data_IF_221978487818
#
_entry.id   IF_221978487818
#
_cell.length_a   1.000
_cell.length_b   1.000
_cell.length_c   1.000
_cell.angle_alpha   90.00
_cell.angle_beta   90.00
_cell.angle_gamma   90.00
#
_symmetry.space_group_name_H-M   'P 1'
#
loop_
_entity.id
_entity.type
_entity.pdbx_description
1 polymer ?
#
# COMPACT_ATOMS: atom_id res chain seq x y z
N UNK A 1 14.87 -1.02 -24.20
CA UNK A 1 15.38 -0.42 -22.76
C UNK A 1 14.07 -0.06 -22.25
N UNK A 2 13.82 -1.11 -20.74
CA UNK A 2 13.10 -0.13 -19.87
C UNK A 2 13.22 1.60 -19.31
N UNK A 3 12.34 2.18 -19.44
CA UNK A 3 12.39 3.81 -19.02
C UNK A 3 11.04 4.03 -17.96
N UNK A 4 11.40 4.75 -17.33
CA UNK A 4 10.63 5.20 -15.49
C UNK A 4 9.92 6.22 -15.80
N UNK A 5 9.09 6.92 -15.54
CA UNK A 5 8.19 8.01 -14.95
C UNK A 5 8.31 7.86 -13.93
N UNK A 6 8.65 8.28 -12.68
CA UNK A 6 8.31 8.01 -11.03
C UNK A 6 7.97 9.40 -10.55
N UNK A 7 6.53 9.40 -10.31
CA UNK A 7 5.70 10.28 -9.95
C UNK A 7 5.93 10.40 -8.09
N UNK A 8 5.98 11.26 -7.39
CA UNK A 8 5.94 11.89 -6.29
C UNK A 8 5.02 12.79 -5.72
N UNK A 9 4.25 12.94 -5.50
CA UNK A 9 2.62 13.65 -4.85
C UNK A 9 3.81 13.91 -3.67
N UNK A 10 3.52 15.74 -4.01
CA UNK A 10 4.13 16.18 -2.46
C UNK A 10 2.86 17.10 -2.46
N UNK A 11 2.95 16.88 -0.19
CA UNK A 11 1.72 18.08 0.34
C UNK A 11 2.58 17.59 2.15
N UNK A 12 3.00 19.58 2.13
CA UNK A 12 3.22 19.56 3.04
C UNK A 12 4.18 18.38 3.83
N UNK A 13 5.70 18.56 3.24
CA UNK A 13 6.82 17.44 3.39
C UNK A 13 8.29 18.13 3.25
N UNK A 14 8.26 19.39 3.54
CA UNK A 14 9.52 20.31 3.61
C UNK A 14 10.86 19.80 4.21
N UNK A 15 10.75 18.83 5.12
CA UNK A 15 11.74 18.16 5.93
C UNK A 15 12.31 17.05 5.44
N UNK A 16 11.24 16.70 4.00
CA UNK A 16 11.98 14.52 4.03
C UNK A 16 12.11 15.16 2.58
N UNK A 17 11.04 15.51 1.65
CA UNK A 17 11.69 15.80 -0.13
C UNK A 17 12.55 15.85 -0.53
N UNK A 18 13.50 16.37 0.19
CA UNK A 18 15.02 16.43 -0.53
C UNK A 18 15.89 15.39 -0.17
N UNK A 19 15.72 14.08 0.46
CA UNK A 19 16.27 13.08 1.16
C UNK A 19 15.33 12.20 -0.16
N UNK A 20 14.05 12.23 -0.15
CA UNK A 20 13.36 11.09 -1.16
C UNK A 20 13.32 11.58 -2.76
N UNK A 21 13.85 12.63 -3.10
CA UNK A 21 15.00 13.41 -4.37
C UNK A 21 16.03 12.68 -4.61
N UNK A 22 16.93 12.48 -3.38
CA UNK A 22 18.37 12.14 -3.48
C UNK A 22 18.31 11.07 -3.86
N UNK A 23 17.53 9.90 -2.80
CA UNK A 23 17.36 8.32 -3.04
C UNK A 23 17.07 8.08 -4.65
N UNK A 24 16.07 9.07 -5.34
CA UNK A 24 15.65 8.96 -6.63
C UNK A 24 17.24 8.87 -7.30
N UNK A 25 17.73 10.29 -7.47
CA UNK A 25 18.92 10.76 -8.40
C UNK A 25 19.91 9.55 -8.30
N UNK A 26 20.05 9.36 -7.04
CA UNK A 26 21.26 8.19 -6.74
C UNK A 26 21.16 7.00 -7.11
N UNK A 27 20.25 6.76 -8.13
CA UNK A 27 19.12 5.46 -8.35
C UNK A 27 20.35 4.64 -9.37
N UNK A 28 21.41 3.80 -9.84
CA UNK A 28 22.24 3.42 -10.27
C UNK A 28 21.59 3.14 -12.05
N UNK A 29 20.39 2.81 -12.16
CA UNK A 29 19.66 2.63 -13.40
C UNK A 29 19.28 4.20 -13.53
N UNK A 30 19.42 4.95 -14.59
CA UNK A 30 19.40 6.71 -15.00
C UNK A 30 18.74 6.95 -16.20
N UNK A 31 17.48 5.74 -16.74
CA UNK A 31 16.85 5.76 -17.90
C UNK A 31 14.98 6.42 -16.80
N UNK A 32 15.14 7.42 -16.34
CA UNK A 32 13.88 7.59 -15.85
C UNK A 32 13.78 9.03 -16.04
N UNK A 33 12.57 9.88 -15.87
CA UNK A 33 11.87 10.64 -15.60
C UNK A 33 11.45 10.85 -14.21
N UNK A 34 11.56 12.31 -13.06
CA UNK A 34 10.92 12.46 -11.89
C UNK A 34 9.80 13.42 -11.71
N UNK A 35 8.58 13.06 -11.99
CA UNK A 35 7.88 14.01 -11.89
C UNK A 35 6.90 14.16 -10.47
N UNK A 36 7.36 15.41 -9.97
CA UNK A 36 6.79 15.87 -8.61
C UNK A 36 5.74 16.71 -9.09
N UNK A 37 4.37 16.05 -8.20
CA UNK A 37 3.31 17.05 -8.35
C UNK A 37 2.92 17.55 -6.51
N UNK A 38 3.43 18.82 -6.85
CA UNK A 38 3.22 19.72 -5.63
C UNK A 38 1.42 19.39 -5.50
N UNK A 39 0.52 19.02 -4.70
CA UNK A 39 -1.15 19.40 -4.52
C UNK A 39 -1.07 20.75 -3.23
N UNK A 40 -0.50 21.65 -3.83
CA UNK A 40 -1.17 22.77 -3.12
C UNK A 40 -0.44 23.24 -1.59
N UNK A 41 0.73 22.40 -1.57
CA UNK A 41 1.23 22.95 -0.40
C UNK A 41 1.34 24.07 0.37
N UNK A 42 1.17 24.43 1.44
CA UNK A 42 1.30 25.07 2.63
C UNK A 42 2.58 26.00 3.42
N UNK A 43 3.68 24.88 3.33
CA UNK A 43 4.71 24.66 3.75
C UNK A 43 5.75 25.12 2.37
N UNK A 44 7.05 24.80 3.02
CA UNK A 44 8.26 24.95 2.08
C UNK A 44 8.30 23.96 1.18
N UNK A 45 7.60 23.30 0.93
CA UNK A 45 8.42 21.16 0.28
C UNK A 45 8.33 21.86 -1.06
N UNK A 46 7.23 23.21 -2.05
CA UNK A 46 7.35 23.19 -3.28
C UNK A 46 9.12 23.94 -3.71
N UNK A 47 9.04 25.12 -2.74
CA UNK A 47 10.35 25.90 -2.54
C UNK A 47 11.43 25.00 -2.71
N UNK A 48 11.74 24.06 -1.54
CA UNK A 48 13.10 23.04 -1.33
C UNK A 48 12.58 21.77 -2.34
N UNK A 49 12.02 21.62 -3.19
CA UNK A 49 12.23 20.34 -4.33
C UNK A 49 12.72 21.77 -5.33
N UNK A 50 12.03 22.93 -5.99
CA UNK A 50 12.30 23.26 -6.74
C UNK A 50 14.18 23.81 -6.84
N UNK A 51 14.58 23.81 -5.27
CA UNK A 51 16.25 24.17 -5.87
C UNK A 51 17.14 23.50 -5.90
N UNK A 52 16.13 22.14 -6.32
CA UNK A 52 17.26 20.48 -6.62
C UNK A 52 17.38 20.61 -8.65
N UNK A 53 18.62 21.12 -9.01
CA UNK A 53 18.23 21.03 -10.25
C UNK A 53 18.89 19.65 -11.53
N UNK A 54 18.29 19.10 -11.99
CA UNK A 54 18.60 17.66 -12.49
C UNK A 54 17.43 17.96 -13.73
N UNK A 55 17.80 17.70 -14.50
CA UNK A 55 17.12 17.86 -16.25
C UNK A 55 15.67 16.51 -16.13
N UNK A 56 16.07 15.82 -15.43
CA UNK A 56 15.20 14.41 -15.42
C UNK A 56 14.12 14.62 -14.53
N UNK A 57 13.95 16.13 -13.48
CA UNK A 57 13.32 16.54 -12.85
C UNK A 57 12.21 17.40 -13.58
N UNK A 58 10.30 17.16 -13.28
CA UNK A 58 9.55 17.83 -13.62
C UNK A 58 8.67 18.27 -12.53
N UNK A 59 8.71 19.51 -12.19
CA UNK A 59 7.64 20.01 -10.93
C UNK A 59 6.33 20.18 -11.58
N UNK A 60 5.49 20.16 -10.86
CA UNK A 60 4.21 20.37 -11.45
C UNK A 60 3.40 20.81 -10.34
N UNK A 61 2.60 22.17 -10.16
CA UNK A 61 1.45 22.19 -8.93
C UNK A 61 0.08 22.18 -9.26
N UNK A 62 -0.66 22.40 -8.56
CA UNK A 62 -1.86 22.36 -8.67
C UNK A 62 -2.84 22.19 -7.36
N UNK A 63 -3.71 23.00 -7.20
CA UNK A 63 -4.67 23.13 -6.50
C UNK A 63 -4.70 21.65 -5.37
N UNK A 64 -4.83 21.75 -3.85
CA UNK A 64 -5.11 20.59 -3.12
C UNK A 64 -6.41 19.71 -3.61
N UNK A 65 -6.03 18.18 -4.01
CA UNK A 65 -7.34 17.77 -4.71
C UNK A 65 -6.85 16.02 -3.63
N UNK A 66 -5.96 15.99 -3.21
CA UNK A 66 -5.17 14.65 -2.17
C UNK A 66 -4.62 13.68 -3.60
N UNK A 67 -4.03 12.79 -2.18
CA UNK A 67 -2.96 12.00 -2.72
C UNK A 67 -3.06 11.27 -4.48
N UNK A 68 -4.59 10.71 -4.41
CA UNK A 68 -5.25 10.01 -6.03
C UNK A 68 -5.19 11.22 -7.07
N UNK A 69 -5.52 12.17 -6.44
CA UNK A 69 -5.66 12.99 -7.54
C UNK A 69 -4.17 13.91 -8.23
N UNK A 70 -3.01 13.64 -7.21
CA UNK A 70 -1.93 14.01 -7.17
C UNK A 70 -1.08 13.30 -8.18
N UNK A 71 -1.43 11.74 -7.58
CA UNK A 71 -0.82 10.37 -8.49
C UNK A 71 -1.07 10.50 -10.07
N UNK A 72 -2.90 10.83 -10.40
CA UNK A 72 -2.89 10.63 -11.59
C UNK A 72 -2.90 11.48 -12.52
N UNK A 73 -2.32 12.88 -11.75
CA UNK A 73 -1.96 14.03 -12.58
C UNK A 73 -0.19 13.55 -13.20
N UNK A 74 -0.14 12.58 -12.16
CA UNK A 74 1.75 12.41 -12.46
C UNK A 74 1.75 11.37 -13.45
N UNK A 75 0.50 10.28 -13.09
CA UNK A 75 0.50 9.72 -14.57
C UNK A 75 0.37 10.09 -15.46
N UNK A 76 -0.78 10.94 -15.78
CA UNK A 76 -1.26 11.84 -17.02
C UNK A 76 -0.12 12.24 -17.70
N UNK A 77 1.37 12.81 -16.93
CA UNK A 77 2.06 13.43 -17.61
C UNK A 77 3.52 12.49 -18.14
N UNK A 78 3.32 11.29 -17.46
CA UNK A 78 4.17 10.68 -17.51
C UNK A 78 4.22 10.31 -19.16
N UNK A 79 5.85 10.24 -19.63
CA UNK A 79 6.40 9.86 -21.12
C UNK A 79 6.18 8.39 -21.23
N UNK A 80 6.76 7.90 -20.05
CA UNK A 80 7.14 6.36 -19.95
C UNK A 80 5.76 5.47 -19.37
N UNK A 81 5.95 4.09 -20.07
CA UNK A 81 4.58 3.46 -19.85
C UNK A 81 4.42 2.63 -18.63
N UNK A 82 6.11 2.48 -17.65
CA UNK A 82 6.59 1.89 -16.47
C UNK A 82 6.41 3.30 -15.19
N UNK A 83 5.51 2.83 -14.69
CA UNK A 83 5.03 3.84 -13.49
C UNK A 83 5.52 3.60 -12.21
N UNK A 84 6.48 3.92 -11.75
CA UNK A 84 6.75 3.76 -10.47
C UNK A 84 6.40 5.31 -9.44
N UNK A 85 5.61 4.55 -8.09
CA UNK A 85 5.62 5.54 -7.53
C UNK A 85 6.27 5.65 -5.88
N UNK A 86 6.43 6.63 -5.75
CA UNK A 86 7.30 6.93 -4.36
C UNK A 86 6.45 8.23 -3.50
N UNK A 87 6.36 7.63 -2.34
CA UNK A 87 5.65 8.65 -1.73
C UNK A 87 7.23 9.67 -0.98
N UNK A 88 6.89 11.50 -0.62
CA UNK A 88 7.32 12.68 -0.60
C UNK A 88 8.28 12.19 1.13
N UNK A 89 7.81 11.39 1.93
CA UNK A 89 8.89 11.18 2.94
C UNK A 89 9.43 9.29 2.99
N UNK A 90 9.19 9.31 1.87
CA UNK A 90 9.98 7.26 1.57
C UNK A 90 10.81 7.50 0.57
N UNK A 91 11.98 6.34 0.86
CA UNK A 91 13.32 6.17 -0.41
C UNK A 91 13.74 4.94 -0.16
N UNK A 92 14.31 4.64 -1.64
CA UNK A 92 14.56 3.72 -2.16
C UNK A 92 16.09 3.37 -2.01
N UNK A 93 16.45 2.05 -2.17
CA UNK A 93 18.03 1.75 -2.14
C UNK A 93 18.32 2.07 -3.54
N UNK A 94 19.69 2.25 -3.93
CA UNK A 94 19.85 3.01 -4.97
C UNK A 94 20.01 1.70 -6.05
N UNK A 95 19.60 0.74 -5.91
CA UNK A 95 19.65 -0.39 -6.87
C UNK A 95 17.99 -1.40 -7.38
N UNK A 96 17.35 -0.19 -6.69
CA UNK A 96 15.83 -0.21 -6.64
C UNK A 96 14.97 -0.59 -7.77
N UNK A 97 15.34 0.38 -9.24
CA UNK A 97 15.22 0.82 -10.69
C UNK A 97 15.84 -0.50 -11.06
N UNK A 98 17.49 -0.65 -11.25
CA UNK A 98 18.33 -1.81 -11.96
C UNK A 98 17.36 -3.13 -11.72
N UNK A 99 17.06 -3.74 -10.38
CA UNK A 99 16.38 -4.97 -9.71
C UNK A 99 14.68 -5.08 -10.48
N UNK A 100 14.17 -3.97 -10.43
CA UNK A 100 12.75 -4.23 -11.04
C UNK A 100 12.96 -4.17 -12.61
N UNK A 101 14.08 -2.95 -13.12
CA UNK A 101 14.38 -3.24 -14.59
C UNK A 101 14.13 -4.63 -15.14
N UNK A 102 15.12 -5.53 -14.41
CA UNK A 102 15.60 -7.21 -14.58
C UNK A 102 14.43 -7.51 -14.89
N UNK A 103 13.41 -7.84 -14.00
CA UNK A 103 12.22 -8.49 -13.39
C UNK A 103 11.51 -8.31 -14.42
N UNK A 104 11.13 -6.54 -14.85
CA UNK A 104 10.34 -6.42 -16.23
C UNK A 104 10.47 -6.92 -17.45
N UNK A 105 11.76 -6.79 -17.50
CA UNK A 105 12.70 -7.74 -19.05
C UNK A 105 12.26 -9.45 -19.15
N UNK A 106 12.40 -10.19 -17.91
CA UNK A 106 12.09 -11.18 -17.70
C UNK A 106 10.38 -11.45 -17.51
N UNK A 107 9.57 -10.41 -16.92
CA UNK A 107 8.09 -10.72 -17.21
C UNK A 107 7.03 -9.57 -17.69
N UNK A 108 7.82 -9.75 -19.16
CA UNK A 108 7.31 -8.36 -19.87
C UNK A 108 5.68 -8.18 -20.10
N UNK A 109 4.62 -9.35 -20.48
CA UNK A 109 3.80 -8.84 -20.27
C UNK A 109 3.26 -8.62 -18.81
N UNK A 110 3.64 -8.88 -17.28
CA UNK A 110 2.91 -8.17 -16.32
C UNK A 110 2.45 -6.92 -16.16
N UNK A 111 1.25 -6.61 -15.31
CA UNK A 111 0.78 -5.06 -15.57
C UNK A 111 1.74 -4.47 -14.04
N UNK A 112 1.66 -4.96 -13.07
CA UNK A 112 2.68 -4.89 -11.77
C UNK A 112 3.70 -5.49 -10.98
N UNK A 113 4.63 -4.35 -10.84
CA UNK A 113 5.89 -5.12 -10.46
C UNK A 113 5.99 -4.57 -9.22
N UNK A 114 5.87 -5.32 -7.47
CA UNK A 114 6.78 -4.99 -6.38
C UNK A 114 7.56 -5.87 -6.04
N UNK A 115 7.99 -4.57 -4.94
CA UNK A 115 9.14 -5.75 -3.22
C UNK A 115 8.50 -4.98 -2.61
N UNK A 116 8.78 -5.90 -1.39
CA UNK A 116 8.62 -5.84 -0.17
C UNK A 116 9.39 -4.35 0.51
N UNK A 117 8.76 -3.94 1.56
CA UNK A 117 9.31 -2.50 2.09
C UNK A 117 9.82 -2.86 3.50
N UNK A 118 10.34 -1.89 4.28
CA UNK A 118 10.55 -2.09 5.60
C UNK A 118 10.26 -0.54 6.14
N UNK A 119 9.82 -0.81 7.20
CA UNK A 119 9.07 0.17 8.23
C UNK A 119 10.62 0.43 8.74
N UNK A 120 11.01 1.92 8.46
CA UNK A 120 11.92 2.35 9.13
C UNK A 120 11.58 3.64 10.64
N UNK A 121 11.71 3.38 11.43
CA UNK A 121 11.24 3.98 13.16
C UNK A 121 12.78 5.16 13.15
N UNK A 122 11.82 6.03 14.07
CA UNK A 122 13.00 7.03 14.64
C UNK A 122 14.38 6.51 15.03
N UNK A 123 14.95 5.28 14.98
CA UNK A 123 15.98 4.97 15.78
C UNK A 123 16.87 4.17 14.30
N UNK A 124 16.19 4.20 13.35
CA UNK A 124 16.90 3.21 12.00
C UNK A 124 16.61 1.98 12.07
N UNK A 125 15.76 1.38 12.87
CA UNK A 125 15.68 -0.01 12.97
C UNK A 125 14.45 -0.41 12.41
N UNK A 126 14.60 -1.49 11.29
CA UNK A 126 13.70 -2.03 10.24
C UNK A 126 12.74 -3.05 10.65
N UNK A 127 11.75 -3.16 10.11
CA UNK A 127 11.08 -4.15 9.83
C UNK A 127 10.64 -4.65 8.36
N UNK A 128 11.06 -5.90 7.86
CA UNK A 128 10.74 -5.98 6.96
C UNK A 128 9.51 -6.97 6.23
N UNK A 129 8.56 -6.26 5.49
CA UNK A 129 7.11 -7.38 5.00
C UNK A 129 7.84 -8.66 3.79
N UNK A 130 8.98 -9.02 3.58
CA UNK A 130 9.34 -10.03 2.85
C UNK A 130 8.45 -11.14 3.27
N UNK A 131 8.33 -11.74 2.14
CA UNK A 131 6.85 -13.01 2.27
C UNK A 131 8.15 -13.99 2.34
N UNK A 132 8.08 -14.48 3.70
CA UNK A 132 9.37 -15.48 4.38
C UNK A 132 9.37 -16.84 3.85
N UNK A 133 8.34 -17.42 3.11
CA UNK A 133 7.88 -18.97 2.53
C UNK A 133 8.34 -18.76 1.29
N UNK A 134 8.72 -17.80 0.45
CA UNK A 134 9.23 -17.39 -1.12
C UNK A 134 10.60 -17.67 -0.79
N UNK A 135 11.47 -17.20 0.25
CA UNK A 135 12.92 -16.76 0.07
C UNK A 135 13.20 -15.23 -0.40
N UNK A 136 14.65 -14.90 -0.60
CA UNK A 136 15.12 -13.46 -0.36
C UNK A 136 15.26 -13.50 -2.14
N UNK A 137 15.87 -14.69 -2.82
CA UNK A 137 15.85 -14.31 -3.70
C UNK A 137 14.52 -14.73 -4.83
N UNK A 138 13.54 -14.89 -4.03
CA UNK A 138 12.44 -14.96 -5.33
C UNK A 138 12.08 -13.46 -6.24
N UNK A 139 12.18 -14.13 -7.44
CA UNK A 139 11.71 -12.90 -8.68
C UNK A 139 10.31 -13.69 -9.46
N UNK A 140 9.15 -13.76 -9.37
CA UNK A 140 8.44 -14.33 -10.50
C UNK A 140 6.73 -13.60 -10.04
N UNK A 141 5.81 -14.30 -10.98
CA UNK A 141 4.67 -14.67 -11.00
C UNK A 141 4.12 -14.64 -9.30
N UNK A 142 2.85 -13.88 -9.10
CA UNK A 142 2.46 -13.96 -7.91
C UNK A 142 1.09 -13.34 -8.00
N UNK A 143 0.08 -14.01 -7.23
CA UNK A 143 -1.20 -14.20 -6.94
C UNK A 143 -1.43 -12.87 -5.97
N UNK A 144 -1.63 -11.47 -5.45
CA UNK A 144 -1.37 -11.15 -4.71
C UNK A 144 -2.86 -11.34 -3.29
N UNK A 145 -3.72 -11.93 -3.86
CA UNK A 145 -4.97 -12.58 -3.43
C UNK A 145 -4.33 -13.80 -2.03
N UNK A 146 -3.21 -14.18 -2.79
CA UNK A 146 -3.26 -15.72 -1.41
C UNK A 146 -2.41 -14.99 -0.26
N UNK A 147 -1.84 -13.32 -0.39
CA UNK A 147 -1.42 -12.67 1.24
C UNK A 147 -1.93 -11.69 1.65
N UNK A 148 -1.42 -11.18 2.65
CA UNK A 148 -1.87 -10.36 3.93
C UNK A 148 -1.82 -8.95 2.96
N UNK A 149 -2.67 -7.74 3.29
CA UNK A 149 -2.05 -7.05 2.93
C UNK A 149 -0.87 -5.91 2.73
N UNK A 150 -0.28 -6.52 4.60
CA UNK A 150 0.99 -5.81 4.40
C UNK A 150 1.97 -6.42 3.98
N UNK A 151 2.09 -7.81 3.33
CA UNK A 151 2.63 -8.32 2.15
C UNK A 151 2.44 -8.16 0.87
N UNK A 152 1.26 -7.56 1.22
CA UNK A 152 1.21 -7.25 -0.70
C UNK A 152 1.85 -5.55 -1.56
N UNK A 153 1.39 -5.14 -2.31
CA UNK A 153 2.42 -3.78 -3.25
C UNK A 153 1.88 -2.70 -1.90
N UNK A 154 3.03 -2.24 -1.21
CA UNK A 154 2.51 -1.21 -0.99
C UNK A 154 3.07 -0.16 -2.31
N UNK A 155 2.97 1.36 -1.94
CA UNK A 155 2.14 2.50 -3.11
C UNK A 155 4.29 2.49 -3.52
N UNK A 156 5.20 3.01 -2.41
CA UNK A 156 6.16 3.16 -2.72
C UNK A 156 7.49 2.42 -3.41
N UNK A 157 6.67 1.09 -3.39
CA UNK A 157 7.60 0.04 -3.77
C UNK A 157 7.05 -0.89 -5.03
N UNK A 158 5.99 -0.15 -5.17
CA UNK A 158 4.87 -0.51 -6.88
C UNK A 158 5.75 0.50 -8.02
N UNK A 159 5.35 -0.88 -9.04
CA UNK A 159 5.72 -0.58 -10.67
C UNK A 159 4.52 -0.47 -11.28
N UNK A 160 3.88 0.16 -11.89
CA UNK A 160 2.62 -0.63 -13.12
C UNK A 160 2.72 -0.12 -14.26
N UNK A 161 2.64 -0.91 -15.16
CA UNK A 161 2.91 -0.79 -16.79
C UNK A 161 1.42 -0.48 -17.37
N UNK A 162 1.35 0.98 -17.64
CA UNK A 162 0.07 1.77 -18.15
C UNK A 162 -0.34 1.56 -19.50
N UNK A 163 -1.35 1.59 -19.67
CA UNK A 163 -1.58 1.70 -20.98
C UNK A 163 -2.64 3.16 -21.17
N UNK A 164 -2.08 4.15 -22.07
CA UNK A 164 -2.15 5.60 -22.21
C UNK A 164 -3.60 5.48 -22.31
N UNK A 165 -3.98 6.72 -21.34
CA UNK A 165 -5.91 6.98 -21.06
C UNK A 165 -6.37 5.87 -20.76
N UNK A 166 -5.94 4.63 -20.42
CA UNK A 166 -6.68 3.91 -19.73
C UNK A 166 -7.05 4.41 -18.45
N UNK A 167 -8.38 4.33 -17.91
CA UNK A 167 -8.94 4.69 -16.49
C UNK A 167 -9.01 3.54 -15.55
N UNK A 168 -8.46 2.31 -16.13
CA UNK A 168 -8.12 0.72 -15.28
C UNK A 168 -6.74 1.75 -14.45
N UNK A 169 -5.80 2.02 -14.82
CA UNK A 169 -4.33 2.57 -14.32
C UNK A 169 -4.62 3.96 -13.08
N UNK A 170 -5.78 4.76 -13.12
CA UNK A 170 -5.88 5.74 -12.49
C UNK A 170 -6.70 5.89 -10.95
N UNK A 171 -6.03 6.12 -9.66
CA UNK A 171 -6.60 6.28 -8.51
C UNK A 171 -8.24 6.54 -8.74
N UNK A 172 -9.07 5.95 -7.69
CA UNK A 172 -10.34 6.29 -7.56
C UNK A 172 -10.02 7.39 -6.80
N UNK A 173 -10.37 8.51 -6.94
CA UNK A 173 -10.75 10.30 -6.46
C UNK A 173 -10.99 10.29 -5.21
N UNK A 174 -12.19 9.64 -5.35
CA UNK A 174 -13.11 9.82 -4.24
C UNK A 174 -12.76 8.25 -2.88
N UNK A 175 -11.69 7.98 -3.00
CA UNK A 175 -11.02 7.16 -1.98
C UNK A 175 -9.74 8.07 -1.25
N UNK A 176 -9.98 8.14 -0.13
CA UNK A 176 -8.97 8.75 0.66
C UNK A 176 -8.20 7.73 1.61
N UNK A 177 -8.79 6.56 1.98
CA UNK A 177 -7.94 5.35 2.67
C UNK A 177 -7.68 4.16 1.91
N UNK A 178 -7.12 3.25 1.20
CA UNK A 178 -7.05 2.25 0.64
C UNK A 178 -7.29 2.54 -0.71
N UNK A 179 -6.91 3.76 -1.48
CA UNK A 179 -7.33 4.04 -2.65
C UNK A 179 -6.14 3.20 -3.93
N UNK A 180 -4.64 2.79 -3.09
CA UNK A 180 -4.10 2.24 -3.62
C UNK A 180 -4.05 1.01 -3.85
N UNK A 181 -4.47 0.10 -2.28
CA UNK A 181 -5.75 -0.94 -2.68
C UNK A 181 -6.15 -1.43 -3.79
N UNK A 182 -7.07 -0.42 -4.05
CA UNK A 182 -8.38 -0.92 -4.83
C UNK A 182 -7.31 -0.77 -6.41
N UNK A 183 -6.63 -0.08 -6.22
CA UNK A 183 -5.67 0.10 -7.59
C UNK A 183 -5.45 -1.11 -8.05
N UNK A 184 -4.52 -1.69 -7.00
CA UNK A 184 -4.29 -2.96 -6.88
C UNK A 184 -4.73 -4.23 -7.26
N UNK A 185 -6.26 -4.36 -6.78
CA UNK A 185 -6.95 -5.49 -7.28
C UNK A 185 -7.45 -4.95 -8.22
N UNK A 186 -7.67 -4.39 -8.72
CA UNK A 186 -7.71 -3.71 -10.19
C UNK A 186 -6.98 -4.24 -11.40
N UNK A 187 -5.93 -3.90 -10.80
CA UNK A 187 -4.96 -4.28 -12.25
C UNK A 187 -4.63 -5.73 -12.04
N UNK A 188 -4.53 -6.78 -10.86
CA UNK A 188 -4.31 -8.28 -10.42
C UNK A 188 -5.69 -8.79 -10.62
N UNK A 189 -6.80 -8.13 -10.83
CA UNK A 189 -8.04 -8.45 -11.36
C UNK A 189 -7.71 -8.91 -13.25
N UNK A 190 -6.84 -7.81 -13.93
CA UNK A 190 -6.98 -7.97 -14.99
C UNK A 190 -5.92 -8.57 -15.34
N UNK A 191 -4.24 -8.58 -15.01
CA UNK A 191 -3.03 -8.89 -15.23
C UNK A 191 -2.59 -9.67 -14.40
N UNK A 192 -1.09 -10.49 -15.07
CA UNK A 192 0.40 -10.70 -13.87
C UNK A 192 0.76 -9.58 -12.87
N UNK A 193 0.98 -9.93 -11.93
CA UNK A 193 1.53 -9.35 -11.34
C UNK A 193 2.88 -10.17 -10.86
N UNK A 194 4.18 -9.30 -10.34
CA UNK A 194 5.37 -9.63 -10.44
C UNK A 194 6.27 -9.36 -9.18
N UNK A 195 6.14 -9.93 -8.57
CA UNK A 195 6.97 -9.66 -6.95
C UNK A 195 8.75 -9.89 -7.31
N UNK A 196 9.30 -8.46 -6.67
CA UNK A 196 10.87 -8.98 -6.17
C UNK A 196 10.91 -9.24 -4.62
N UNK A 197 11.07 -9.99 -4.47
CA UNK A 197 11.23 -10.95 -3.01
C UNK A 197 12.50 -10.17 -1.57
N UNK A 198 12.82 -8.54 -2.12
CA UNK A 198 14.39 -8.44 -1.63
C UNK A 198 13.54 -6.57 -1.39
N UNK A 199 13.77 -6.49 0.07
CA UNK A 199 13.01 -5.08 0.35
C UNK A 199 14.54 -4.23 -0.32
N UNK A 200 13.71 -2.98 -1.07
CA UNK A 200 14.70 -2.10 -1.46
C UNK A 200 13.54 -1.19 -1.63
N UNK A 201 12.75 -0.77 -0.64
CA UNK A 201 11.97 0.42 -0.35
C UNK A 201 11.47 0.75 1.22
N UNK A 202 11.97 1.93 1.51
CA UNK A 202 11.89 2.20 2.70
C UNK A 202 11.13 3.12 3.13
N UNK A 203 9.72 3.32 3.88
CA UNK A 203 8.66 3.13 4.43
C UNK A 203 9.35 4.07 5.86
N UNK A 204 8.94 5.35 5.76
CA UNK A 204 9.40 6.28 6.81
C UNK A 204 8.71 6.33 8.16
N UNK A 205 8.52 5.64 9.19
CA UNK A 205 7.34 5.89 10.17
C UNK A 205 7.68 7.16 11.22
N UNK A 206 8.77 8.20 10.95
CA UNK A 206 8.43 9.34 11.40
C UNK A 206 8.85 10.40 10.36
N UNK A 207 7.81 10.30 9.36
CA UNK A 207 7.23 11.52 8.42
C UNK A 207 6.06 12.14 8.50
N UNK A 208 6.87 13.43 8.03
CA UNK A 208 5.59 14.00 8.47
C UNK A 208 3.86 14.45 7.51
N UNK A 209 2.66 14.74 8.78
CA UNK A 209 1.82 14.85 8.30
C UNK A 209 1.32 13.55 7.28
N UNK A 210 1.10 12.44 8.41
CA UNK A 210 1.29 11.03 7.80
C UNK A 210 -0.89 11.42 7.36
N UNK A 211 -0.89 10.51 6.14
CA UNK A 211 -2.09 10.13 6.22
C UNK A 211 -3.13 9.24 6.78
N UNK A 212 -2.39 8.38 7.23
CA UNK A 212 -3.26 7.17 8.06
C UNK A 212 -3.22 7.67 9.19
N UNK A 213 -3.20 8.90 10.08
CA UNK A 213 -3.04 9.42 11.36
C UNK A 213 -4.42 9.86 11.36
N UNK A 214 -4.81 10.92 10.10
CA UNK A 214 -6.14 11.54 9.70
C UNK A 214 -7.82 10.85 10.06
N UNK A 215 -8.54 11.54 10.75
CA UNK A 215 -9.71 10.38 10.67
C UNK A 215 -10.11 11.05 8.89
N UNK A 216 -10.85 9.64 8.45
CA UNK A 216 -11.32 9.70 7.18
C UNK A 216 -13.02 9.70 7.05
N UNK A 217 -13.59 10.31 6.45
CA UNK A 217 -15.12 9.52 6.06
C UNK A 217 -15.39 8.36 5.86
N UNK A 218 -16.13 7.43 6.41
CA UNK A 218 -16.25 5.57 5.82
C UNK A 218 -16.84 5.96 4.01
N UNK A 219 -17.30 6.63 3.76
CA UNK A 219 -17.81 6.69 2.41
C UNK A 219 -16.61 7.03 1.74
N UNK A 220 -15.30 7.05 1.87
CA UNK A 220 -14.29 7.35 1.30
C UNK A 220 -13.08 6.55 1.89
N UNK A 221 -13.19 5.37 2.72
CA UNK A 221 -12.88 4.15 2.70
C UNK A 221 -12.89 2.68 2.02
N UNK A 222 -12.09 2.58 1.24
CA UNK A 222 -12.46 0.98 0.32
C UNK A 222 -13.12 0.23 1.02
N UNK A 223 -12.79 -0.36 2.26
CA UNK A 223 -13.51 -0.96 3.34
C UNK A 223 -15.22 -1.09 3.03
N UNK A 224 -15.80 0.18 3.02
CA UNK A 224 -17.27 0.32 2.93
C UNK A 224 -17.14 0.31 1.43
N UNK A 225 -17.10 0.34 0.44
CA UNK A 225 -16.57 0.33 -1.38
C UNK A 225 -16.49 -0.78 -1.68
N UNK A 226 -16.44 -1.99 -1.23
CA UNK A 226 -16.26 -3.38 -1.48
C UNK A 226 -17.47 -3.94 -2.03
N UNK A 227 -18.32 -3.66 -1.93
CA UNK A 227 -19.69 -3.58 -3.14
C UNK A 227 -19.29 -3.78 -4.28
N UNK A 228 -18.75 -3.00 -4.90
CA UNK A 228 -18.08 -2.62 -6.31
C UNK A 228 -17.91 -4.02 -7.07
N UNK A 229 -17.12 -4.77 -6.37
CA UNK A 229 -16.34 -6.34 -6.66
C UNK A 229 -17.65 -7.36 -6.20
N UNK A 230 -18.39 -7.42 -5.73
CA UNK A 230 -19.72 -8.35 -5.07
C UNK A 230 -19.61 -9.23 -6.64
N UNK A 231 -19.87 -8.78 -7.52
CA UNK A 231 -20.14 -9.82 -8.81
C UNK A 231 -18.96 -10.88 -8.86
N UNK A 232 -17.42 -10.21 -8.97
CA UNK A 232 -16.38 -11.04 -8.74
C UNK A 232 -16.17 -11.95 -7.83
N UNK A 233 -16.69 -11.71 -6.32
CA UNK A 233 -16.21 -12.06 -5.10
C UNK A 233 -17.13 -13.22 -5.05
N UNK A 234 -18.17 -13.14 -6.06
CA UNK A 234 -19.06 -14.58 -5.81
C UNK A 234 -18.65 -15.74 -7.19
N UNK A 235 -17.71 -15.48 -7.92
CA UNK A 235 -17.01 -16.32 -8.89
C UNK A 235 -15.90 -16.54 -8.47
N UNK A 236 -14.87 -15.99 -8.17
CA UNK A 236 -13.47 -15.97 -7.73
C UNK A 236 -12.62 -16.64 -5.87
N UNK A 237 -12.82 -17.50 -5.70
CA UNK A 237 -13.15 -17.88 -3.98
C UNK A 237 -11.93 -17.46 -3.77
N UNK A 238 -10.47 -17.20 -4.17
CA UNK A 238 -9.73 -16.65 -3.87
C UNK A 238 -9.49 -14.81 -3.62
N UNK A 239 -9.78 -14.38 -4.45
CA UNK A 239 -10.56 -13.42 -4.22
C UNK A 239 -11.74 -12.82 -3.29
N UNK A 240 -12.75 -13.60 -2.70
CA UNK A 240 -13.40 -13.25 -1.69
C UNK A 240 -12.16 -13.80 -0.41
N UNK A 241 -11.57 -14.56 -0.34
CA UNK A 241 -10.97 -15.12 0.93
C UNK A 241 -9.91 -13.34 1.09
N UNK A 242 -9.23 -13.42 0.39
CA UNK A 242 -8.73 -11.91 0.44
C UNK A 242 -9.78 -10.62 0.90
N UNK A 243 -10.44 -10.60 0.19
CA UNK A 243 -12.13 -9.48 1.19
C UNK A 243 -12.17 -9.80 2.25
N UNK A 244 -12.49 -11.25 2.30
CA UNK A 244 -12.91 -11.73 3.78
C UNK A 244 -11.57 -11.49 4.91
N UNK A 245 -10.53 -11.34 4.98
CA UNK A 245 -9.26 -11.33 5.63
C UNK A 245 -9.13 -9.69 5.79
N UNK A 246 -9.46 -8.76 4.68
CA UNK A 246 -9.78 -6.95 4.61
C UNK A 246 -10.85 -7.03 5.67
N UNK A 247 -12.14 -7.22 5.44
CA UNK A 247 -13.02 -6.98 6.46
C UNK A 247 -12.24 -7.44 7.87
N UNK A 248 -12.29 -8.75 7.87
CA UNK A 248 -11.75 -9.50 9.43
C UNK A 248 -10.71 -8.24 9.90
N UNK A 249 -9.21 -8.13 9.29
CA UNK A 249 -8.65 -7.04 9.22
C UNK A 249 -8.90 -5.55 10.21
N UNK A 250 -9.79 -4.96 9.31
CA UNK A 250 -10.77 -3.70 9.99
C UNK A 250 -12.01 -3.89 11.35
N UNK A 251 -12.15 -5.19 11.14
CA UNK A 251 -12.92 -5.39 12.35
C UNK A 251 -12.16 -6.25 13.45
N UNK A 252 -10.93 -6.66 13.62
CA UNK A 252 -9.94 -6.90 14.62
C UNK A 252 -9.41 -5.28 14.87
N UNK A 253 -9.00 -4.20 14.12
CA UNK A 253 -8.59 -3.03 14.54
C UNK A 253 -10.00 -2.29 15.48
N UNK A 254 -11.09 -2.31 14.96
CA UNK A 254 -12.02 -1.59 15.61
C UNK A 254 -12.40 -2.59 17.22
N UNK A 255 -12.25 -3.44 17.02
CA UNK A 255 -12.40 -4.35 18.79
C UNK A 255 -11.09 -4.08 19.12
N UNK A 256 -9.64 -4.00 19.41
CA UNK A 256 -9.05 -3.11 19.67
C UNK A 256 -9.11 -1.48 19.77
N UNK A 257 -9.87 -0.68 19.67
CA UNK A 257 -10.03 0.75 20.08
C UNK A 257 -9.01 1.46 18.87
N UNK A 258 -8.61 0.70 17.95
CA UNK A 258 -7.48 1.77 17.08
C UNK A 258 -8.48 2.56 15.86
N UNK A 259 -9.73 2.25 16.07
CA UNK A 259 -10.51 2.83 14.87
C UNK A 259 -11.52 3.55 15.61
N UNK A 260 -12.38 5.01 15.59
CA UNK A 260 -13.35 5.33 16.18
C UNK A 260 -14.93 4.98 15.23
N UNK A 261 -14.33 4.42 13.74
CA UNK A 261 -15.53 4.20 12.75
C UNK A 261 -15.94 3.17 12.67
N UNK A 262 -17.22 2.99 13.72
CA UNK A 262 -18.14 2.04 13.76
C UNK A 262 -19.83 2.01 13.68
N UNK A 263 -20.27 2.11 12.68
CA UNK A 263 -21.75 1.63 12.96
C UNK A 263 -21.89 0.66 12.39
N UNK A 264 -21.11 -0.27 11.70
CA UNK A 264 -21.79 -1.34 11.02
C UNK A 264 -21.11 -2.58 10.39
N UNK A 265 -20.51 -2.92 12.29
CA UNK A 265 -19.19 -4.16 11.93
C UNK A 265 -20.30 -5.03 11.70
N UNK A 266 -21.64 -5.49 12.18
CA UNK A 266 -22.49 -6.22 11.44
C UNK A 266 -22.73 -6.61 10.02
N UNK A 267 -22.86 -5.63 9.48
CA UNK A 267 -22.75 -5.90 8.04
C UNK A 267 -21.40 -6.32 6.87
N UNK A 268 -20.63 -5.75 7.85
CA UNK A 268 -19.10 -6.32 7.60
C UNK A 268 -19.03 -7.69 7.62
N UNK A 269 -19.38 -8.27 9.36
CA UNK A 269 -19.61 -9.83 9.48
C UNK A 269 -20.30 -10.71 8.85
N UNK A 270 -21.83 -10.21 8.28
CA UNK A 270 -22.38 -10.58 7.01
C UNK A 270 -22.36 -11.03 6.02
N UNK A 271 -20.89 -10.41 4.87
CA UNK A 271 -20.03 -10.00 3.92
C UNK A 271 -19.29 -11.30 4.38
N UNK A 272 -19.05 -11.38 5.30
CA UNK A 272 -17.68 -12.38 5.36
C UNK A 272 -18.09 -14.30 5.82
N UNK A 273 -17.30 -15.05 5.14
CA UNK A 273 -17.28 -16.51 5.35
C UNK A 273 -16.31 -16.96 6.75
N UNK A 274 -16.94 -16.92 7.65
CA UNK A 274 -16.62 -17.08 9.30
C UNK A 274 -16.32 -18.39 9.23
N UNK A 275 -16.36 -19.34 8.31
CA UNK A 275 -15.96 -20.91 8.71
C UNK A 275 -14.27 -20.76 8.40
N UNK A 276 -13.81 -19.63 7.48
CA UNK A 276 -12.57 -19.72 7.47
C UNK A 276 -11.40 -18.84 8.43
N UNK A 277 -11.66 -18.29 9.53
CA UNK A 277 -11.65 -17.91 10.61
C UNK A 277 -11.80 -18.44 11.87
N UNK A 278 -12.66 -19.35 12.21
CA UNK A 278 -12.82 -20.82 13.12
C UNK A 278 -13.68 -19.89 14.18
N UNK A 279 -14.17 -21.26 15.03
CA UNK A 279 -15.33 -21.05 16.01
C UNK A 279 -15.58 -19.50 16.72
N UNK A 280 -14.58 -19.29 16.98
CA UNK A 280 -14.87 -17.55 17.83
C UNK A 280 -15.52 -16.57 17.25
N UNK A 281 -15.38 -16.54 15.92
CA UNK A 281 -15.49 -15.66 14.92
C UNK A 281 -17.40 -15.97 14.53
N UNK A 282 -17.30 -17.38 14.57
CA UNK A 282 -18.98 -17.59 13.67
C UNK A 282 -19.67 -17.35 15.55
N UNK A 283 -19.00 -17.17 16.50
CA UNK A 283 -19.81 -16.67 17.97
C UNK A 283 -19.94 -15.16 18.11
N UNK A 284 -18.95 -14.58 17.87
CA UNK A 284 -19.01 -12.90 17.92
C UNK A 284 -20.08 -12.36 17.36
N UNK A 285 -20.36 -13.09 16.57
CA UNK A 285 -21.32 -12.39 15.42
C UNK A 285 -22.75 -11.97 16.10
N UNK A 286 -23.46 -12.89 16.93
CA UNK A 286 -24.47 -13.42 17.96
C UNK A 286 -24.22 -12.47 19.34
N UNK A 287 -23.45 -12.17 19.32
CA UNK A 287 -23.00 -11.50 20.55
C UNK A 287 -23.00 -9.73 20.07
N UNK A 288 -24.02 -9.38 21.60
CA UNK A 288 -23.97 -7.78 21.17
C UNK A 288 -23.08 -6.86 21.04
N UNK A 289 -23.01 -5.96 20.78
CA UNK A 289 -21.64 -4.97 20.00
C UNK A 289 -21.19 -4.79 20.96
N UNK A 290 -21.93 -4.57 22.56
CA UNK A 290 -21.10 -3.22 24.08
C UNK A 290 -20.15 -4.59 24.65
N UNK A 291 -20.22 -6.19 24.34
CA UNK A 291 -19.78 -6.97 24.97
C UNK A 291 -18.78 -7.68 23.64
N UNK A 292 -18.93 -7.68 22.26
CA UNK A 292 -17.52 -8.05 21.68
C UNK A 292 -16.43 -7.55 21.85
N UNK A 293 -16.23 -5.86 22.14
CA UNK A 293 -14.79 -5.74 22.53
C UNK A 293 -13.92 -6.49 23.54
N UNK A 294 -15.19 -6.61 24.63
CA UNK A 294 -14.87 -7.16 26.11
C UNK A 294 -14.08 -8.94 25.82
N UNK A 295 -14.99 -9.82 24.84
CA UNK A 295 -14.68 -10.79 24.60
C UNK A 295 -13.38 -11.02 24.09
N UNK A 296 -12.98 -9.76 22.43
CA UNK A 296 -12.67 -10.32 21.89
C UNK A 296 -10.74 -9.65 22.38
N UNK A 297 -11.20 -8.85 23.90
CA UNK A 297 -9.62 -8.52 24.30
C UNK A 297 -9.44 -9.25 25.64
N UNK A 298 -10.62 -10.21 25.86
CA UNK A 298 -10.50 -11.27 26.74
C UNK A 298 -9.70 -12.49 25.94
N UNK A 299 -9.65 -12.99 25.03
CA UNK A 299 -9.10 -13.66 23.90
C UNK A 299 -7.80 -13.17 23.44
N UNK A 300 -7.63 -12.11 23.06
CA UNK A 300 -6.54 -11.31 22.83
C UNK A 300 -5.59 -11.59 23.43
N UNK A 301 -5.46 -11.10 24.88
CA UNK A 301 -4.42 -11.56 25.86
C UNK A 301 -4.44 -12.80 26.78
N UNK A 302 -5.48 -13.66 26.48
CA UNK A 302 -5.22 -14.95 27.17
C UNK A 302 -4.25 -15.76 25.70
N UNK A 303 -4.28 -15.48 24.33
CA UNK A 303 -3.26 -15.75 23.96
C UNK A 303 -2.13 -15.19 23.51
N UNK A 304 -1.70 -14.54 23.98
CA UNK A 304 -0.44 -13.65 24.93
C UNK A 304 0.22 -14.61 25.93
N UNK A 305 -0.59 -14.73 26.78
CA UNK A 305 -0.77 -15.18 28.32
C UNK A 305 -0.08 -16.70 28.18
N UNK A 306 -0.87 -17.69 26.08
CA UNK A 306 -0.33 -18.97 26.23
C UNK A 306 0.43 -19.37 25.59
N UNK A 307 0.88 -17.89 24.95
CA UNK A 307 2.26 -18.10 23.91
C UNK A 307 3.57 -18.01 24.46
N UNK A 308 3.38 -16.76 25.89
CA UNK A 308 4.75 -16.75 26.76
C UNK A 308 4.93 -17.98 27.59
N UNK A 309 3.83 -18.46 27.91
CA UNK A 309 3.86 -19.61 28.47
C UNK A 309 4.64 -20.87 27.89
N UNK A 310 4.32 -20.80 26.61
CA UNK A 310 5.18 -21.74 25.89
C UNK A 310 6.54 -21.65 25.43
N UNK A 311 7.09 -20.36 25.36
CA UNK A 311 8.19 -20.20 25.11
C UNK A 311 9.05 -20.44 26.34
N UNK A 312 8.73 -20.23 27.41
CA UNK A 312 9.08 -20.58 28.94
C UNK A 312 8.96 -22.13 29.14
N UNK A 313 8.27 -22.91 28.41
CA UNK A 313 8.56 -24.11 28.47
C UNK A 313 9.23 -25.08 27.66
N UNK A 314 9.77 -24.14 26.71
CA UNK A 314 10.89 -24.61 25.80
C UNK A 314 12.49 -23.64 25.52
N UNK A 315 12.37 -23.25 26.92
CA UNK A 315 13.87 -23.12 27.71
C UNK A 315 13.97 -23.89 29.20
#
# INVERSE_FOLDING_TARGET
MIRFSIVIPLYNKEFSICKTIDAVLAQTYTFFELIIVNDGSTDNSYEVAKEIKDKRIKIVSKENGGVSSARNLGIKMAQYDHIAFLDADDFWDCNYLSEMSIAINTYSSALMYYCPHEYIDKNGIGHSTRIKSLGEKYVGLISIFNYTQEEGPWTSAAIIKIEKDNPLFLFDENLTKGEDIDLWIRIALKGEVVLVNKAMSHYNLSGENRLMTKPTEESKCLIWNLGKYRKIETTNPDFKRYLDKMRMSHIKNYLVGDTQEVKEIDSLLDEIDLDNFGFFWRVIKYVPDSLRSVLFMMRFYSNILLHRISIIKEK
#
